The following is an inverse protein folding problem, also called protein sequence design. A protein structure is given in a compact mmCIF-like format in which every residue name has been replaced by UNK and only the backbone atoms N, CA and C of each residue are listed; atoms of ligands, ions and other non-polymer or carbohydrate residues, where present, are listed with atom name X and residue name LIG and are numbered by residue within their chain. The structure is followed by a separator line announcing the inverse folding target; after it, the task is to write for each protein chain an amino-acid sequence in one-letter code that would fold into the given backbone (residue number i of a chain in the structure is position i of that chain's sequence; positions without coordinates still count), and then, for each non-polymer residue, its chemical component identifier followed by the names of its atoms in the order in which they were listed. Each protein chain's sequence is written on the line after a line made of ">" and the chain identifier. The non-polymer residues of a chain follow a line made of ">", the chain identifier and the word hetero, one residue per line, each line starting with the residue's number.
data_IF_245778509955
#
_entry.id   IF_245778509955
#
_cell.length_a   1.000
_cell.length_b   1.000
_cell.length_c   1.000
_cell.angle_alpha   90.00
_cell.angle_beta   90.00
_cell.angle_gamma   90.00
#
_symmetry.space_group_name_H-M   'P 1'
#
loop_
_entity.id
_entity.type
_entity.pdbx_description
1 polymer ?
#
# COMPACT_ATOMS: atom_id res chain seq x y z
N UNK A 1 -3.55 -6.32 -32.43
CA UNK A 1 -4.39 -5.01 -32.77
C UNK A 1 -6.03 -4.96 -32.64
N UNK A 2 -6.61 -5.55 -32.68
CA UNK A 2 -7.89 -5.69 -31.99
C UNK A 2 -7.81 -4.99 -30.57
N UNK A 3 -7.42 -5.52 -30.31
CA UNK A 3 -7.59 -4.73 -28.52
C UNK A 3 -7.17 -3.37 -28.30
N UNK A 4 -5.86 -2.40 -29.13
CA UNK A 4 -5.75 -1.72 -29.49
C UNK A 4 -6.44 -0.71 -30.23
N UNK A 5 -7.45 -1.40 -31.37
CA UNK A 5 -8.57 -0.39 -32.17
C UNK A 5 -9.68 -0.07 -31.31
N UNK A 6 -9.92 -1.31 -30.38
CA UNK A 6 -11.28 -1.18 -28.71
C UNK A 6 -10.81 0.17 -28.36
N UNK A 7 -9.74 -0.21 -27.71
CA UNK A 7 -9.28 1.09 -26.75
C UNK A 7 -8.82 2.22 -27.22
N UNK A 8 -8.85 2.41 -28.63
CA UNK A 8 -8.54 4.25 -29.30
C UNK A 8 -9.84 4.00 -29.76
N UNK A 9 -11.06 3.65 -29.92
CA UNK A 9 -12.04 3.92 -30.65
C UNK A 9 -12.08 4.01 -32.13
N UNK A 10 -10.92 3.52 -32.62
CA UNK A 10 -11.26 3.45 -34.27
C UNK A 10 -11.49 1.62 -35.02
N UNK A 11 -11.22 1.52 -36.18
CA UNK A 11 -11.33 0.30 -36.37
C UNK A 11 -9.54 -0.29 -36.99
N UNK A 12 -9.92 -2.11 -36.86
CA UNK A 12 -8.80 -2.50 -36.71
C UNK A 12 -8.12 -2.06 -37.73
N UNK A 13 -8.57 -2.10 -39.21
CA UNK A 13 -7.79 -1.88 -40.34
C UNK A 13 -7.28 -0.16 -40.25
N UNK A 14 -8.04 0.77 -39.68
CA UNK A 14 -6.91 2.47 -39.39
C UNK A 14 -5.76 1.96 -38.09
N UNK A 15 -5.76 1.17 -37.27
CA UNK A 15 -4.66 0.55 -36.68
C UNK A 15 -3.49 -0.11 -37.40
N UNK A 16 -3.89 -1.05 -38.27
CA UNK A 16 -3.46 -1.81 -39.17
C UNK A 16 -2.42 -1.03 -40.22
N UNK A 17 -3.19 -0.02 -41.02
CA UNK A 17 -2.98 1.29 -41.80
C UNK A 17 -1.25 2.30 -41.09
N UNK A 18 -1.74 2.55 -39.86
CA UNK A 18 -1.09 3.59 -39.42
C UNK A 18 0.26 2.30 -38.97
N UNK A 19 0.11 1.31 -38.37
CA UNK A 19 1.90 0.41 -38.00
C UNK A 19 2.31 0.62 -39.26
N UNK A 20 1.61 -0.23 -40.58
CA UNK A 20 1.93 -0.11 -41.48
C UNK A 20 2.95 0.88 -42.25
N UNK A 21 2.27 2.21 -42.16
CA UNK A 21 2.57 3.66 -42.43
C UNK A 21 4.19 3.82 -41.81
N UNK A 22 4.29 3.45 -40.70
CA UNK A 22 5.14 3.74 -39.64
C UNK A 22 6.61 2.99 -39.84
N UNK A 23 6.13 1.72 -40.06
CA UNK A 23 7.34 0.51 -40.89
C UNK A 23 8.11 0.74 -41.98
N UNK A 24 7.02 1.49 -43.07
CA UNK A 24 7.26 1.96 -44.37
C UNK A 24 8.57 3.44 -44.53
N UNK A 25 8.27 3.98 -43.12
CA UNK A 25 8.56 5.27 -43.44
C UNK A 25 9.91 4.75 -41.93
N UNK A 26 10.01 3.69 -41.14
CA UNK A 26 11.47 3.43 -40.39
C UNK A 26 12.01 2.35 -41.53
N UNK A 27 11.57 2.15 -42.40
CA UNK A 27 12.29 0.96 -43.62
C UNK A 27 12.75 -0.62 -42.95
N UNK A 28 11.86 -0.73 -41.33
CA UNK A 28 11.94 -2.02 -40.64
C UNK A 28 10.82 -2.63 -40.32
N UNK A 29 10.03 -3.64 -39.90
CA UNK A 29 9.01 -4.43 -39.50
C UNK A 29 9.23 -4.00 -37.97
N UNK A 30 8.48 -3.51 -37.38
CA UNK A 30 7.88 -3.43 -35.89
C UNK A 30 7.10 -4.53 -35.86
N UNK A 31 6.22 -5.27 -36.47
CA UNK A 31 5.52 -6.57 -36.05
C UNK A 31 5.55 -7.88 -36.60
N UNK A 32 6.03 -9.03 -36.22
CA UNK A 32 5.86 -10.31 -36.77
C UNK A 32 4.55 -10.43 -36.91
N UNK A 33 4.06 -10.86 -38.31
CA UNK A 33 2.71 -11.61 -38.38
C UNK A 33 2.63 -13.54 -38.63
N UNK A 34 2.91 -13.47 -37.35
CA UNK A 34 3.39 -15.25 -37.78
C UNK A 34 2.01 -15.46 -37.78
N UNK A 35 1.95 -17.06 -38.02
CA UNK A 35 0.63 -17.74 -38.47
C UNK A 35 -0.85 -17.90 -37.39
N UNK A 36 0.18 -17.48 -35.79
CA UNK A 36 -0.78 -17.76 -34.91
C UNK A 36 -0.91 -15.84 -33.79
N UNK A 37 -0.18 -15.18 -33.56
CA UNK A 37 -0.16 -14.15 -33.14
C UNK A 37 0.51 -13.20 -33.82
N UNK A 38 0.04 -11.59 -33.72
CA UNK A 38 0.94 -10.77 -34.35
C UNK A 38 1.50 -10.36 -33.18
N UNK A 39 3.25 -10.62 -32.47
CA UNK A 39 4.06 -10.22 -32.04
C UNK A 39 5.08 -8.72 -32.35
N UNK A 40 5.53 -8.07 -31.44
CA UNK A 40 6.19 -7.16 -31.52
C UNK A 40 7.88 -7.77 -32.03
N UNK A 41 8.64 -6.87 -33.14
CA UNK A 41 9.85 -7.61 -33.61
C UNK A 41 11.00 -6.99 -32.13
N UNK A 42 11.86 -7.32 -32.30
CA UNK A 42 12.94 -6.79 -30.93
C UNK A 42 13.40 -5.10 -31.09
N UNK A 43 13.00 -4.68 -32.46
CA UNK A 43 12.72 -3.29 -32.99
C UNK A 43 11.85 -2.84 -32.37
N UNK A 44 11.25 -3.50 -32.65
CA UNK A 44 9.35 -2.77 -32.10
C UNK A 44 9.43 -2.56 -30.62
N UNK A 45 9.47 -3.76 -30.18
CA UNK A 45 9.67 -3.86 -28.70
C UNK A 45 9.85 -2.36 -27.83
N UNK A 46 11.49 -2.07 -28.57
CA UNK A 46 12.46 -1.65 -28.40
C UNK A 46 11.35 0.38 -28.15
N UNK A 47 11.36 0.52 -29.50
CA UNK A 47 10.18 1.88 -30.13
C UNK A 47 8.95 1.74 -28.99
N UNK A 48 8.75 0.75 -29.07
CA UNK A 48 7.55 1.06 -27.99
C UNK A 48 7.59 1.19 -26.92
N UNK A 49 8.66 0.73 -26.11
CA UNK A 49 9.50 0.92 -24.64
C UNK A 49 10.11 2.58 -24.38
N UNK A 50 10.38 3.13 -25.28
CA UNK A 50 10.67 4.34 -25.36
C UNK A 50 9.38 5.57 -25.74
N UNK A 51 8.69 5.08 -26.90
CA UNK A 51 7.56 5.79 -26.98
C UNK A 51 6.81 5.88 -25.59
N UNK A 52 6.35 4.65 -25.13
CA UNK A 52 5.92 4.35 -23.91
C UNK A 52 6.45 5.56 -22.82
N UNK A 53 7.36 4.94 -22.21
CA UNK A 53 8.22 6.68 -21.47
C UNK A 53 8.05 8.02 -22.10
N UNK A 54 7.82 8.47 -23.19
CA UNK A 54 7.69 9.68 -23.92
C UNK A 54 6.49 10.31 -23.57
N UNK A 55 5.25 9.20 -24.33
CA UNK A 55 4.00 9.70 -23.51
C UNK A 55 3.72 9.48 -21.95
N UNK A 56 4.60 8.94 -20.85
CA UNK A 56 4.68 9.17 -19.80
C UNK A 56 4.95 10.79 -19.02
N UNK A 57 6.18 10.89 -20.09
CA UNK A 57 6.64 12.03 -19.71
C UNK A 57 5.31 13.71 -20.45
N UNK A 58 5.10 13.21 -21.61
CA UNK A 58 3.95 14.42 -21.79
C UNK A 58 2.99 14.56 -20.53
N UNK A 59 2.30 13.18 -21.11
CA UNK A 59 1.13 13.78 -19.54
C UNK A 59 1.07 13.95 -18.27
N UNK A 60 2.27 13.71 -17.70
CA UNK A 60 2.91 14.26 -16.63
C UNK A 60 3.29 15.97 -17.21
N UNK A 61 3.97 16.33 -17.84
CA UNK A 61 3.99 18.00 -18.27
C UNK A 61 2.57 18.38 -18.27
N UNK A 62 1.87 17.58 -18.95
CA UNK A 62 -0.18 18.12 -19.43
C UNK A 62 -0.44 17.78 -17.83
N UNK A 63 -0.13 17.39 -16.33
CA UNK A 63 -1.10 17.18 -15.29
C UNK A 63 -0.20 18.21 -14.20
N UNK A 64 1.02 18.57 -15.03
CA UNK A 64 1.47 20.00 -14.42
C UNK A 64 0.72 21.48 -14.97
N UNK A 65 0.00 21.40 -15.67
CA UNK A 65 -0.50 22.60 -15.97
C UNK A 65 -2.17 22.34 -15.40
N UNK A 66 -2.72 21.25 -15.14
CA UNK A 66 -3.89 21.43 -14.81
C UNK A 66 -4.34 20.72 -13.63
N UNK A 67 -3.30 20.54 -12.36
CA UNK A 67 -3.18 19.70 -11.49
C UNK A 67 -5.22 19.01 -11.20
N UNK A 68 -5.21 17.93 -11.40
CA UNK A 68 -6.29 17.56 -11.07
C UNK A 68 -6.31 17.03 -9.37
N UNK A 69 -7.65 16.04 -8.44
CA UNK A 69 -7.63 16.18 -7.13
C UNK A 69 -6.21 15.44 -7.08
N UNK A 70 -6.01 15.25 -5.79
CA UNK A 70 -4.44 14.96 -5.41
C UNK A 70 -4.61 13.13 -5.09
N UNK A 71 -4.46 12.15 -5.55
CA UNK A 71 -4.60 10.96 -5.22
C UNK A 71 -3.98 10.43 -3.71
N UNK A 72 -4.17 9.95 -2.70
CA UNK A 72 -3.61 9.34 -1.92
C UNK A 72 -3.59 7.95 -1.55
N UNK A 73 -2.59 6.21 -1.67
CA UNK A 73 -3.35 5.14 -1.67
C UNK A 73 -2.94 4.71 -0.43
N UNK A 74 -3.23 4.14 0.19
CA UNK A 74 -2.78 2.77 1.04
C UNK A 74 -3.60 1.69 1.29
N UNK A 75 -3.24 0.91 2.00
CA UNK A 75 -4.05 -0.34 2.52
C UNK A 75 -5.09 0.15 3.20
N UNK A 76 -5.70 -1.04 2.92
CA UNK A 76 -7.34 -0.65 3.58
C UNK A 76 -7.55 -0.79 5.36
N UNK A 77 -6.40 -1.52 5.76
CA UNK A 77 -6.22 -1.30 7.11
C UNK A 77 -5.52 -0.18 7.50
N UNK A 78 -4.51 0.63 7.17
CA UNK A 78 -4.50 2.09 6.97
C UNK A 78 -4.93 2.91 6.94
N UNK A 79 -5.69 2.66 5.90
CA UNK A 79 -6.74 3.66 5.67
C UNK A 79 -8.24 4.22 6.29
N UNK A 80 -8.38 2.65 6.96
CA UNK A 80 -9.82 2.40 7.64
C UNK A 80 -9.51 3.17 9.40
N UNK A 81 -7.69 2.44 10.54
CA UNK A 81 -7.66 2.58 11.72
C UNK A 81 -7.10 3.78 11.86
N UNK A 82 -6.41 4.20 10.36
CA UNK A 82 -5.19 5.21 10.65
C UNK A 82 -6.20 6.77 10.36
N UNK A 83 -6.04 6.42 9.04
CA UNK A 83 -6.37 7.87 8.12
C UNK A 83 -7.63 8.30 8.07
N UNK A 84 -8.39 7.79 8.05
CA UNK A 84 -9.73 8.32 8.37
C UNK A 84 -10.48 8.98 9.66
N UNK A 85 -10.00 8.37 10.41
CA UNK A 85 -10.22 8.76 11.75
C UNK A 85 -9.83 10.50 11.77
N UNK A 86 -8.51 10.48 10.78
CA UNK A 86 -7.89 11.98 10.98
C UNK A 86 -7.89 12.96 9.82
N UNK A 87 -8.76 12.57 8.99
CA UNK A 87 -8.93 13.09 7.62
C UNK A 87 -9.67 14.88 7.78
N UNK A 88 -10.31 14.56 8.93
CA UNK A 88 -11.77 15.72 9.18
C UNK A 88 -11.14 16.56 9.77
N UNK A 89 -9.79 16.22 10.46
CA UNK A 89 -8.69 17.70 10.81
C UNK A 89 -8.57 18.25 10.11
N UNK A 90 -7.84 17.00 9.03
CA UNK A 90 -7.32 18.01 7.25
C UNK A 90 -7.98 18.77 6.60
N UNK A 91 -9.04 18.26 6.33
CA UNK A 91 -9.97 19.17 5.25
C UNK A 91 -10.40 20.38 5.89
N UNK A 92 -10.70 19.89 7.19
CA UNK A 92 -10.90 21.65 7.79
C UNK A 92 -9.90 22.78 7.84
N UNK A 93 -8.17 22.01 7.95
CA UNK A 93 -7.71 22.94 8.02
C UNK A 93 -6.95 23.39 6.60
N UNK A 94 -7.32 22.76 5.76
CA UNK A 94 -7.22 22.38 3.86
C UNK A 94 -7.86 22.52 3.21
N UNK A 95 -9.00 23.47 2.98
CA UNK A 95 -10.32 22.87 2.60
C UNK A 95 -10.35 22.98 1.23
N UNK A 96 -9.31 23.84 0.56
CA UNK A 96 -8.93 23.69 -0.76
C UNK A 96 -8.17 22.71 -1.65
N UNK A 97 -8.00 21.53 -1.03
CA UNK A 97 -7.52 20.68 -1.07
C UNK A 97 -8.23 19.14 -1.53
N UNK A 98 -8.51 18.68 -2.73
CA UNK A 98 -9.32 18.52 -2.84
C UNK A 98 -8.68 16.76 -3.08
N UNK A 99 -8.87 16.22 -2.07
CA UNK A 99 -7.79 14.86 -1.76
C UNK A 99 -8.76 13.46 -2.11
N UNK A 100 -8.59 12.71 -3.47
CA UNK A 100 -8.90 11.38 -3.71
C UNK A 100 -8.30 10.66 -2.67
N UNK A 101 -8.70 9.47 -2.19
CA UNK A 101 -8.48 8.19 -1.63
C UNK A 101 -8.60 6.96 -2.16
N UNK A 102 -7.57 6.33 -2.42
CA UNK A 102 -7.77 4.46 -2.99
C UNK A 102 -6.93 3.37 -2.42
N UNK A 103 -7.93 2.80 -2.73
CA UNK A 103 -7.34 1.33 -1.75
C UNK A 103 -5.90 0.34 -2.36
N UNK A 104 -5.06 0.31 -2.03
CA UNK A 104 -4.32 -1.22 -2.94
C UNK A 104 -2.91 -1.13 -1.82
N UNK A 105 -2.65 -2.61 -2.04
CA UNK A 105 -1.47 -3.14 -1.11
C UNK A 105 -0.31 -3.98 -2.26
N UNK A 106 -0.36 -3.24 -3.39
CA UNK A 106 1.07 -3.62 -4.23
C UNK A 106 1.70 -2.41 -4.55
N UNK A 107 2.56 -3.28 -5.62
CA UNK A 107 3.20 -2.04 -6.27
C UNK A 107 2.43 -0.72 -6.39
N UNK A 108 2.95 0.59 -7.00
CA UNK A 108 2.45 1.83 -7.16
C UNK A 108 2.50 2.36 -8.31
N UNK A 109 1.94 2.60 -9.86
CA UNK A 109 2.32 3.20 -10.88
C UNK A 109 1.80 4.86 -10.81
N UNK A 110 2.44 5.61 -10.51
CA UNK A 110 1.96 6.68 -9.71
C UNK A 110 1.89 7.39 -10.74
N UNK A 111 2.21 6.81 -12.13
CA UNK A 111 1.60 8.03 -13.93
C UNK A 111 0.38 7.08 -14.42
N UNK A 112 0.56 5.72 -14.66
CA UNK A 112 -0.79 4.82 -14.75
C UNK A 112 -1.82 5.17 -14.23
N UNK A 113 -1.46 5.22 -12.43
CA UNK A 113 -2.44 4.93 -11.48
C UNK A 113 -3.23 6.43 -10.74
N UNK A 114 -2.65 7.73 -11.61
CA UNK A 114 -3.00 8.80 -11.18
C UNK A 114 -3.08 8.76 -9.63
N UNK A 115 -1.55 8.51 -8.95
CA UNK A 115 -1.45 8.51 -7.63
C UNK A 115 -0.40 9.59 -7.23
N UNK A 116 -0.46 10.80 -6.56
CA UNK A 116 0.47 11.66 -6.14
C UNK A 116 1.58 10.95 -5.23
N UNK A 117 0.67 10.44 -3.83
CA UNK A 117 1.44 9.94 -2.76
C UNK A 117 1.23 8.31 -2.44
N UNK A 118 1.70 7.69 -1.90
CA UNK A 118 1.44 6.36 -1.05
C UNK A 118 1.73 6.19 0.35
N UNK A 119 1.11 5.56 1.29
CA UNK A 119 1.49 5.15 2.32
C UNK A 119 1.83 3.55 2.03
N UNK A 120 2.88 2.78 2.85
CA UNK A 120 2.95 1.61 2.22
C UNK A 120 3.64 1.41 3.56
N UNK A 121 3.65 -0.01 3.86
CA UNK A 121 4.75 -0.61 4.38
C UNK A 121 6.35 -1.66 3.73
N UNK A 122 7.12 -1.02 4.52
CA UNK A 122 8.56 -1.73 4.03
C UNK A 122 8.77 -3.00 3.34
N UNK A 123 8.07 -3.98 3.34
CA UNK A 123 7.60 -4.98 2.95
C UNK A 123 7.59 -4.93 1.59
N UNK A 124 7.00 -3.85 1.15
CA UNK A 124 6.57 -3.89 -0.38
C UNK A 124 7.95 -2.25 -0.83
N UNK A 125 8.19 -2.96 -1.71
CA UNK A 125 9.59 -2.03 -3.02
C UNK A 125 9.21 -1.08 -3.03
N UNK A 126 9.72 0.29 -2.77
CA UNK A 126 9.48 1.60 -3.50
C UNK A 126 9.51 1.46 -5.15
N UNK A 127 8.90 1.56 -5.88
CA UNK A 127 9.42 1.87 -7.41
C UNK A 127 10.54 3.10 -7.39
N UNK A 128 11.47 3.00 -8.79
CA UNK A 128 12.30 4.21 -8.54
C UNK A 128 11.53 5.43 -9.16
N UNK A 129 10.52 5.54 -9.53
CA UNK A 129 9.46 6.97 -9.94
C UNK A 129 9.26 7.55 -8.53
N UNK A 130 9.23 6.76 -7.06
CA UNK A 130 8.80 7.43 -6.09
C UNK A 130 10.05 8.04 -5.25
N UNK A 131 9.43 9.36 -4.58
CA UNK A 131 10.70 9.65 -3.53
C UNK A 131 9.98 9.16 -2.27
N UNK A 132 11.16 8.01 -1.28
CA UNK A 132 10.39 7.29 -0.57
C UNK A 132 11.04 7.70 1.05
N UNK A 133 10.82 7.67 2.20
CA UNK A 133 10.66 8.43 3.48
C UNK A 133 10.28 7.34 4.30
N UNK A 134 10.89 7.10 5.68
CA UNK A 134 10.23 6.72 6.32
C UNK A 134 9.60 8.01 7.02
N UNK A 135 8.09 7.53 7.67
CA UNK A 135 7.80 8.35 8.61
C UNK A 135 7.71 7.52 9.81
N UNK A 136 6.83 6.20 10.45
CA UNK A 136 7.60 5.72 11.41
C UNK A 136 8.12 4.47 11.53
N UNK A 137 9.12 3.96 12.85
CA UNK A 137 9.17 2.76 12.64
C UNK A 137 7.69 1.75 13.66
N UNK A 138 8.03 1.01 12.67
CA UNK A 138 6.97 -0.31 13.62
C UNK A 138 6.99 -0.65 15.25
N UNK A 139 6.21 -0.66 15.57
CA UNK A 139 6.59 -1.24 16.65
C UNK A 139 4.87 -2.19 17.05
N UNK A 140 4.87 -3.45 17.15
CA UNK A 140 4.30 -4.39 17.38
C UNK A 140 3.90 -5.27 18.56
N UNK A 141 2.49 -5.63 18.72
CA UNK A 141 2.55 -6.48 19.68
C UNK A 141 1.05 -6.93 19.67
N UNK A 142 1.58 -8.06 20.88
CA UNK A 142 -0.26 -9.15 20.97
C UNK A 142 -1.10 -8.08 21.39
N UNK A 143 -2.54 -8.05 20.94
CA UNK A 143 -3.75 -7.31 21.38
C UNK A 143 -5.20 -8.37 20.97
N UNK A 144 -6.10 -7.67 22.05
CA UNK A 144 -7.11 -8.56 22.20
C UNK A 144 -8.26 -7.82 22.76
N UNK A 145 -9.50 -8.34 22.99
CA UNK A 145 -10.08 -7.73 23.62
C UNK A 145 -10.15 -7.53 25.33
N UNK A 146 -10.69 -6.55 26.35
CA UNK A 146 -9.86 -6.84 27.63
C UNK A 146 -10.20 -8.36 28.73
N UNK A 147 -11.86 -8.48 28.60
CA UNK A 147 -12.36 -9.85 28.92
C UNK A 147 -11.98 -10.80 28.37
N UNK A 148 -11.04 -10.88 27.62
CA UNK A 148 -10.71 -12.15 26.62
C UNK A 148 -8.88 -12.19 27.84
N UNK A 149 -8.40 -11.17 27.50
CA UNK A 149 -7.04 -11.16 28.32
C UNK A 149 -6.87 -11.57 29.99
N UNK A 150 -8.12 -10.85 30.77
CA UNK A 150 -8.20 -11.48 32.08
C UNK A 150 -8.44 -12.72 32.10
N UNK A 151 -8.87 -13.53 30.66
CA UNK A 151 -9.38 -15.46 31.41
C UNK A 151 -8.41 -16.13 30.49
N UNK A 152 -7.20 -15.10 30.14
CA UNK A 152 -5.99 -16.27 29.66
C UNK A 152 -4.24 -15.46 29.67
N UNK A 153 -4.21 -14.43 29.99
CA UNK A 153 -2.55 -13.85 30.12
C UNK A 153 -2.82 -13.94 31.99
N UNK A 154 -2.30 -14.62 32.81
CA UNK A 154 -2.07 -14.10 33.84
C UNK A 154 -0.53 -14.21 34.19
N UNK A 155 0.25 -14.76 33.29
CA UNK A 155 1.73 -15.20 33.25
C UNK A 155 2.97 -14.68 32.16
N UNK A 156 2.57 -13.91 31.16
CA UNK A 156 3.37 -13.41 30.22
C UNK A 156 3.41 -14.39 28.90
N UNK A 157 4.28 -14.18 28.32
CA UNK A 157 4.32 -14.74 26.82
C UNK A 157 3.95 -16.52 26.93
N UNK A 158 4.22 -16.98 28.44
CA UNK A 158 4.80 -18.22 28.03
C UNK A 158 2.78 -18.67 28.01
N UNK A 159 2.11 -18.27 28.73
CA UNK A 159 0.89 -18.15 28.92
C UNK A 159 -0.25 -17.84 27.52
N UNK A 160 0.34 -17.02 26.81
CA UNK A 160 0.29 -16.58 25.81
C UNK A 160 0.10 -17.85 24.78
N UNK A 161 1.16 -18.41 24.45
CA UNK A 161 1.87 -19.48 23.56
C UNK A 161 0.96 -21.00 24.23
N UNK A 162 0.44 -20.87 25.26
CA UNK A 162 -0.02 -22.07 26.08
C UNK A 162 -1.90 -22.21 25.83
N UNK A 163 -2.15 -21.05 26.29
CA UNK A 163 -3.73 -20.78 26.23
C UNK A 163 -4.38 -20.19 25.22
N UNK A 164 -3.40 -19.03 24.51
CA UNK A 164 -4.44 -17.97 23.57
C UNK A 164 -4.76 -18.89 22.52
N UNK A 165 -5.51 -18.60 22.11
CA UNK A 165 -6.36 -18.55 20.54
C UNK A 165 -5.67 -17.34 19.55
N UNK A 166 -4.67 -17.65 18.66
CA UNK A 166 -4.02 -16.95 17.79
C UNK A 166 -4.60 -16.74 16.53
N UNK A 167 -4.60 -15.64 16.17
CA UNK A 167 -4.80 -14.95 15.56
C UNK A 167 -4.21 -14.98 14.26
N UNK A 168 -4.29 -14.84 13.10
CA UNK A 168 -3.11 -14.92 11.95
C UNK A 168 -3.48 -13.87 10.86
N UNK A 169 -2.84 -13.61 10.13
CA UNK A 169 -3.38 -13.02 8.53
C UNK A 169 -2.23 -13.38 7.38
N UNK A 170 -2.75 -13.70 5.97
CA UNK A 170 -2.34 -14.07 5.11
C UNK A 170 -1.42 -13.05 4.58
N UNK A 171 -1.40 -11.79 4.72
CA UNK A 171 -0.76 -10.73 4.21
C UNK A 171 0.10 -10.58 5.21
N UNK A 172 0.55 -11.02 6.56
CA UNK A 172 2.19 -11.21 7.28
C UNK A 172 1.82 -12.88 8.07
N UNK A 173 2.04 -13.54 7.67
CA UNK A 173 1.94 -15.13 7.83
C UNK A 173 3.05 -15.20 8.48
N UNK A 174 4.49 -14.69 8.69
CA UNK A 174 5.27 -14.87 9.63
C UNK A 174 5.35 -13.72 10.91
N UNK A 175 4.72 -12.74 11.25
CA UNK A 175 4.66 -12.09 11.93
C UNK A 175 4.70 -12.42 13.49
N UNK A 176 3.79 -13.31 13.75
CA UNK A 176 4.24 -13.94 15.26
C UNK A 176 5.73 -15.09 15.54
N UNK A 177 6.53 -15.43 14.35
CA UNK A 177 7.23 -15.80 14.63
C UNK A 177 8.46 -14.42 14.57
N UNK A 178 8.26 -13.49 13.82
CA UNK A 178 8.97 -12.12 14.05
C UNK A 178 9.29 -11.67 15.22
N UNK A 179 7.87 -11.26 16.30
CA UNK A 179 7.48 -11.02 17.39
C UNK A 179 8.26 -11.85 18.06
N UNK A 180 8.32 -13.53 18.23
CA UNK A 180 8.81 -14.12 19.24
C UNK A 180 10.13 -14.27 19.13
N UNK A 181 10.91 -13.42 18.14
CA UNK A 181 12.16 -13.69 17.67
C UNK A 181 12.71 -12.22 18.66
N UNK A 182 11.53 -11.38 18.16
CA UNK A 182 12.02 -10.18 18.73
C UNK A 182 12.80 -9.88 20.42
N UNK A 183 11.17 -10.55 20.63
CA UNK A 183 11.30 -10.86 22.36
C UNK A 183 12.58 -11.81 22.97
N UNK A 184 12.92 -12.33 22.00
CA UNK A 184 14.18 -12.78 22.14
C UNK A 184 13.52 -14.98 22.68
N UNK A 185 12.19 -14.98 22.38
CA UNK A 185 11.86 -15.99 22.90
C UNK A 185 11.19 -17.04 21.13
N UNK A 186 12.47 -17.46 20.60
CA UNK A 186 12.37 -18.35 19.13
C UNK A 186 11.53 -19.41 19.51
N UNK A 187 11.50 -19.78 21.20
CA UNK A 187 11.32 -20.94 21.12
C UNK A 187 9.59 -21.46 21.28
N UNK A 188 9.04 -20.17 21.50
CA UNK A 188 7.80 -20.30 22.11
C UNK A 188 6.58 -21.03 20.85
N UNK A 189 7.54 -20.94 19.71
CA UNK A 189 6.53 -21.90 18.82
C UNK A 189 5.11 -21.46 17.89
N UNK A 190 4.62 -20.40 18.32
CA UNK A 190 3.12 -19.68 18.40
C UNK A 190 3.20 -19.86 16.89
N UNK A 191 1.99 -20.56 16.39
CA UNK A 191 1.19 -20.50 15.25
C UNK A 191 -0.26 -20.04 15.04
N UNK A 192 -0.85 -19.66 14.34
CA UNK A 192 -2.17 -19.37 13.70
C UNK A 192 -2.95 -20.10 14.38
N UNK A 193 -4.31 -20.45 14.99
CA UNK A 193 -5.26 -21.20 14.94
C UNK A 193 -6.10 -21.11 13.84
N UNK A 194 -5.82 -19.85 13.52
CA UNK A 194 -6.80 -19.11 12.83
C UNK A 194 -6.42 -18.20 11.38
N UNK A 195 -6.62 -18.23 10.33
CA UNK A 195 -5.77 -16.89 9.51
C UNK A 195 -7.32 -16.41 8.75
N UNK A 196 -6.37 -15.03 8.47
CA UNK A 196 -7.84 -13.97 8.10
C UNK A 196 -6.73 -13.55 6.64
N UNK A 197 -7.75 -13.42 5.77
CA UNK A 197 -7.40 -12.82 4.62
C UNK A 197 -6.52 -11.14 4.66
N UNK A 198 -7.26 -10.64 5.35
CA UNK A 198 -6.55 -9.14 5.54
C UNK A 198 -6.37 -8.20 7.17
N UNK A 199 -5.43 -7.72 7.64
CA UNK A 199 -5.00 -7.41 8.69
C UNK A 199 -6.28 -6.55 9.46
N UNK A 200 -7.16 -5.74 8.55
CA UNK A 200 -8.58 -4.76 9.51
C UNK A 200 -9.33 -6.46 10.25
N UNK A 201 -9.15 -7.17 9.22
CA UNK A 201 -10.26 -8.31 9.96
C UNK A 201 -9.96 -8.77 10.83
N UNK A 202 -8.43 -9.50 10.93
CA UNK A 202 -7.75 -10.05 12.44
C UNK A 202 -7.80 -9.48 13.49
N UNK A 203 -7.85 -7.63 13.42
CA UNK A 203 -7.81 -6.58 14.53
C UNK A 203 -9.63 -6.70 14.81
N UNK A 204 -9.98 -6.41 13.97
CA UNK A 204 -11.37 -7.01 14.01
C UNK A 204 -11.91 -8.04 15.31
N UNK A 205 -11.67 -9.09 14.56
CA UNK A 205 -11.76 -10.13 15.27
C UNK A 205 -11.23 -10.64 16.68
N UNK A 206 -10.20 -9.72 16.53
CA UNK A 206 -9.41 -9.91 18.33
C UNK A 206 -10.15 -8.51 19.30
N UNK A 207 -10.75 -7.41 19.01
CA UNK A 207 -11.77 -6.40 19.41
C UNK A 207 -13.08 -6.94 19.50
N UNK A 208 -13.36 -8.51 18.65
CA UNK A 208 -14.69 -9.09 19.43
C UNK A 208 -14.22 -10.22 20.10
N UNK A 209 -13.29 -10.30 20.57
CA UNK A 209 -12.99 -11.53 21.98
C UNK A 209 -12.36 -12.90 21.24
N UNK A 210 -12.14 -13.04 20.20
CA UNK A 210 -12.05 -14.15 19.06
C UNK A 210 -10.70 -14.89 19.63
N UNK A 211 -9.69 -13.64 20.03
CA UNK A 211 -8.33 -14.28 19.95
C UNK A 211 -7.70 -12.97 20.33
N UNK A 212 -6.29 -13.38 20.25
CA UNK A 212 -4.88 -12.49 20.17
C UNK A 212 -4.62 -12.25 19.05
N UNK A 213 -4.49 -11.05 18.25
CA UNK A 213 -3.98 -10.92 17.29
C UNK A 213 -2.54 -9.92 17.30
N UNK A 214 -1.62 -10.04 16.19
CA UNK A 214 -0.34 -9.35 16.42
C UNK A 214 -0.55 -8.00 15.73
N UNK A 215 -0.40 -6.75 16.53
CA UNK A 215 -0.77 -5.37 15.62
C UNK A 215 0.62 -4.62 15.69
N UNK A 216 0.35 -4.36 14.72
CA UNK A 216 0.74 -2.94 14.77
C UNK A 216 0.33 -1.42 15.86
N UNK A 217 1.41 -0.85 16.89
CA UNK A 217 0.53 -0.25 17.85
C UNK A 217 -0.40 0.89 16.99
N UNK A 218 0.23 1.58 15.35
CA UNK A 218 -0.47 2.55 15.10
C UNK A 218 -1.55 2.26 14.53
N UNK A 219 -2.42 1.05 14.50
CA UNK A 219 -3.25 0.70 13.74
C UNK A 219 -4.65 0.09 15.02
N UNK A 220 -4.04 0.21 15.84
CA UNK A 220 -5.11 -0.23 17.30
C UNK A 220 -4.65 0.94 18.61
N UNK A 221 -4.06 2.00 18.39
CA UNK A 221 -3.77 2.84 19.39
C UNK A 221 -4.98 4.00 19.82
N UNK A 222 -6.05 3.65 18.59
CA UNK A 222 -7.47 4.21 19.19
C UNK A 222 -8.31 3.48 19.45
N UNK A 223 -8.41 2.30 19.61
CA UNK A 223 -9.18 1.19 19.81
C UNK A 223 -8.67 0.84 21.23
N UNK A 224 -7.34 0.83 21.19
CA UNK A 224 -7.04 0.63 22.88
C UNK A 224 -7.06 1.96 23.62
N UNK A 225 -7.24 3.05 23.25
CA UNK A 225 -7.85 4.27 24.01
C UNK A 225 -8.92 4.51 24.36
N UNK A 226 -10.17 3.83 23.28
CA UNK A 226 -11.43 3.33 23.90
C UNK A 226 -11.64 2.66 24.17
N UNK A 227 -10.48 1.38 25.07
CA UNK A 227 -10.82 0.20 26.00
C UNK A 227 -11.38 -0.81 25.28
N UNK A 228 -11.61 -1.17 23.73
CA UNK A 228 -12.09 -1.81 22.96
C UNK A 228 -10.65 -3.10 22.87
N UNK A 229 -9.56 -2.82 23.18
CA UNK A 229 -8.55 -3.57 22.59
C UNK A 229 -7.68 -2.89 23.93
N UNK A 230 -6.99 -4.24 24.11
CA UNK A 230 -5.67 -4.21 25.19
C UNK A 230 -4.63 -4.89 24.64
N UNK A 231 -3.14 -4.22 25.13
CA UNK A 231 -1.99 -4.83 24.53
C UNK A 231 -1.43 -5.42 26.14
N UNK A 232 -1.60 -6.62 26.98
CA UNK A 232 -1.36 -7.19 27.93
C UNK A 232 0.41 -7.44 27.90
N UNK A 233 1.01 -6.94 26.86
CA UNK A 233 2.96 -7.66 26.84
C UNK A 233 3.07 -6.05 26.15
N UNK A 234 2.77 -5.44 25.82
CA UNK A 234 2.82 -4.60 25.58
C UNK A 234 3.34 -4.29 23.99
N UNK A 235 4.19 -3.43 23.23
CA UNK A 235 4.91 -3.46 22.23
C UNK A 235 6.04 -3.18 22.28
N UNK A 236 6.81 -4.26 21.14
CA UNK A 236 8.09 -4.04 20.75
C UNK A 236 8.79 -3.51 19.15
N UNK A 237 9.94 -3.14 19.03
CA UNK A 237 10.40 -2.55 17.77
C UNK A 237 9.70 -3.74 16.64
N UNK A 238 9.26 -3.50 15.31
CA UNK A 238 8.68 -4.47 14.73
C UNK A 238 10.08 -4.78 13.28
N UNK A 239 10.15 -5.45 12.64
CA UNK A 239 11.22 -5.29 11.81
C UNK A 239 10.84 -4.49 10.56
N UNK A 240 9.58 -3.85 10.42
CA UNK A 240 9.09 -2.62 9.18
C UNK A 240 8.81 -1.42 9.45
N UNK A 241 8.88 -0.70 8.58
CA UNK A 241 8.82 0.71 8.69
C UNK A 241 7.59 0.99 7.85
N UNK A 242 6.77 2.04 8.40
CA UNK A 242 5.56 2.71 7.48
C UNK A 242 6.78 3.71 6.99
N UNK A 243 6.43 4.23 5.40
CA UNK A 243 6.62 4.53 4.44
C UNK A 243 5.63 5.88 3.45
N UNK A 244 6.18 6.89 3.55
CA UNK A 244 5.45 7.86 2.43
C UNK A 244 6.53 7.89 1.14
N UNK A 245 5.61 7.59 0.37
CA UNK A 245 6.30 7.40 -0.90
C UNK A 245 5.51 8.66 -1.75
N UNK A 246 5.92 9.83 -2.43
CA UNK A 246 5.79 10.56 -3.02
C UNK A 246 5.98 10.53 -4.81
N UNK A 247 5.13 10.64 -5.71
CA UNK A 247 5.58 11.01 -7.16
C UNK A 247 6.43 12.17 -7.41
N UNK A 248 7.85 11.24 -7.98
CA UNK A 248 9.03 12.26 -7.86
C UNK A 248 8.29 13.16 -9.39
N UNK A 249 7.56 13.20 -10.04
CA UNK A 249 7.25 14.04 -11.05
C UNK A 249 6.24 15.60 -10.37
N UNK A 250 5.75 14.60 -9.31
CA UNK A 250 4.75 15.75 -8.75
C UNK A 250 5.42 16.64 -7.53
N UNK A 251 6.42 16.78 -7.47
CA UNK A 251 7.49 16.77 -5.80
C UNK A 251 7.24 18.22 -5.78
N UNK A 252 6.67 18.88 -6.85
CA UNK A 252 6.82 20.69 -7.27
C UNK A 252 5.48 20.94 -6.41
N UNK A 253 4.47 20.16 -6.66
CA UNK A 253 3.13 20.47 -5.85
C UNK A 253 2.91 21.27 -4.89
N UNK A 254 2.53 22.43 -4.69
CA UNK A 254 2.62 22.67 -3.46
C UNK A 254 1.29 21.94 -2.60
N UNK A 255 -0.08 21.24 -2.82
CA UNK A 255 -0.54 20.81 -2.18
C UNK A 255 -0.02 19.35 -2.11
N UNK A 256 0.20 18.82 -2.64
CA UNK A 256 0.96 17.16 -2.34
C UNK A 256 2.46 17.46 -1.19
N UNK A 257 3.19 18.74 -0.98
CA UNK A 257 3.74 19.08 0.24
C UNK A 257 2.89 18.94 1.20
N UNK A 258 2.20 19.90 1.58
CA UNK A 258 0.84 20.16 2.64
C UNK A 258 0.77 18.57 2.91
N UNK A 259 -0.03 17.92 2.05
CA UNK A 259 -0.43 16.60 2.43
C UNK A 259 0.67 15.71 3.34
N UNK A 260 1.51 15.83 2.58
CA UNK A 260 2.80 14.99 3.02
C UNK A 260 3.44 15.74 4.30
N UNK A 261 3.62 16.95 4.38
CA UNK A 261 3.56 17.47 6.06
C UNK A 261 2.50 16.84 7.11
N UNK A 262 1.47 17.25 6.40
CA UNK A 262 0.21 16.44 7.42
C UNK A 262 0.37 15.12 8.07
N UNK A 263 0.85 14.45 7.11
CA UNK A 263 1.14 13.12 6.89
C UNK A 263 2.17 13.00 8.47
N UNK A 264 3.11 13.47 7.99
CA UNK A 264 4.17 12.91 8.69
C UNK A 264 3.95 13.76 10.61
N UNK A 265 3.67 15.06 10.58
CA UNK A 265 3.12 15.46 11.80
C UNK A 265 2.09 14.51 12.68
N UNK A 266 1.32 14.09 11.65
CA UNK A 266 0.44 13.10 12.53
C UNK A 266 0.70 11.74 12.99
N UNK A 267 1.23 11.23 12.01
CA UNK A 267 1.95 10.21 12.37
C UNK A 267 3.59 10.34 13.18
N UNK A 268 3.73 11.05 13.37
CA UNK A 268 4.77 11.89 14.61
C UNK A 268 4.25 11.79 15.89
N UNK A 269 3.05 12.35 15.76
CA UNK A 269 2.26 12.34 16.97
C UNK A 269 1.67 11.04 17.82
N UNK A 270 1.54 10.36 16.90
CA UNK A 270 1.07 8.76 17.17
C UNK A 270 2.29 7.66 17.94
N UNK A 271 2.40 8.21 19.25
CA UNK A 271 3.17 7.94 20.21
C UNK A 271 2.27 7.74 21.64
#
# INVERSE_FOLDING_TARGET
>A
MSAAALELGVTHGAVSRQVRALEAQLGLPLLDRGARAVAPTPEGARLAAELAQSFERMQAAVARVRPGPLTLSSSATVMMRWLLPRLDRFKRAHPSIELRLTVSYGEVDFIRDEIGLAIRNSMVRAPPTALAETLIREEIGPVCHPDYASRVIADGPDALAARARILGTATRPEAWAEWARTIGRPDLGIAPDEVFGHFYLVIQAAACGLGFALAPRLLVEDEIAAGHLVAPLGFVPGPHDMQLWTAAHLRHRPDLRLVAEWLRREMAGTR
#
